data_IF_154783614445
#
_entry.id   IF_154783614445
#
_cell.length_a   1.000
_cell.length_b   1.000
_cell.length_c   1.000
_cell.angle_alpha   90.00
_cell.angle_beta   90.00
_cell.angle_gamma   90.00
#
_symmetry.space_group_name_H-M   'P 1'
#
loop_
_entity.id
_entity.type
_entity.pdbx_description
1 polymer ?
#
# COMPACT_ATOMS: atom_id res chain seq x y z
N UNK A 1 -9.46 3.52 -19.45
CA UNK A 1 -8.09 3.07 -20.06
C UNK A 1 -7.86 3.56 -21.49
N UNK A 2 -8.55 2.96 -22.54
CA UNK A 2 -8.25 3.20 -24.08
C UNK A 2 -9.03 4.58 -24.67
N UNK A 3 -9.79 4.86 -23.60
CA UNK A 3 -10.88 6.29 -23.91
C UNK A 3 -9.53 7.22 -23.28
N UNK A 4 -9.08 7.55 -22.55
CA UNK A 4 -8.24 7.67 -21.78
C UNK A 4 -7.12 8.37 -22.70
N UNK A 5 -6.90 7.21 -23.01
CA UNK A 5 -5.49 7.77 -24.01
C UNK A 5 -5.95 7.93 -25.50
N UNK A 6 -7.04 8.15 -25.55
CA UNK A 6 -7.73 8.47 -27.19
C UNK A 6 -7.76 10.33 -27.50
N UNK A 7 -8.56 10.38 -25.50
CA UNK A 7 -8.66 11.80 -25.62
C UNK A 7 -7.54 12.82 -24.97
N UNK A 8 -6.72 11.88 -24.64
CA UNK A 8 -5.19 13.17 -24.55
C UNK A 8 -4.80 13.37 -25.64
N UNK A 9 -4.62 11.82 -26.67
CA UNK A 9 -3.72 12.36 -27.96
C UNK A 9 -4.43 13.17 -28.99
N UNK A 10 -6.21 13.27 -28.53
CA UNK A 10 -6.87 13.92 -29.35
C UNK A 10 -6.61 15.43 -28.66
N UNK A 11 -6.35 15.65 -27.97
CA UNK A 11 -5.75 17.25 -26.95
C UNK A 11 -4.48 17.46 -27.21
N UNK A 12 -3.59 16.60 -27.13
CA UNK A 12 -2.33 16.84 -27.64
C UNK A 12 -2.03 17.22 -29.25
N UNK A 13 -2.94 16.60 -30.10
CA UNK A 13 -2.71 17.05 -31.25
C UNK A 13 -3.21 18.92 -31.59
N UNK A 14 -4.56 19.10 -30.55
CA UNK A 14 -5.08 20.47 -30.97
C UNK A 14 -4.21 21.41 -30.20
N UNK A 15 -3.29 21.03 -29.05
CA UNK A 15 -1.88 22.13 -28.43
C UNK A 15 -0.64 22.14 -29.43
N UNK A 16 -0.26 21.16 -30.33
CA UNK A 16 0.55 21.09 -30.99
C UNK A 16 2.39 20.72 -30.30
N UNK A 17 1.36 20.46 -29.24
CA UNK A 17 2.61 19.31 -28.52
C UNK A 17 2.80 17.91 -29.35
N UNK A 18 4.01 17.48 -28.87
CA UNK A 18 4.43 15.98 -29.01
C UNK A 18 4.52 15.59 -27.57
N UNK A 19 3.71 14.80 -26.62
CA UNK A 19 3.54 14.37 -25.78
C UNK A 19 4.08 12.95 -25.66
N UNK A 20 5.07 12.52 -25.91
CA UNK A 20 5.24 10.79 -25.75
C UNK A 20 4.88 9.74 -24.91
N UNK A 21 3.92 8.89 -24.93
CA UNK A 21 3.19 8.56 -24.47
C UNK A 21 3.82 7.35 -23.37
N UNK A 22 5.27 7.59 -23.67
CA UNK A 22 6.03 6.73 -22.48
C UNK A 22 6.25 7.66 -21.46
N UNK A 23 6.29 8.83 -21.59
CA UNK A 23 6.37 10.19 -20.36
C UNK A 23 5.06 9.87 -19.76
N UNK A 24 3.87 9.54 -20.49
CA UNK A 24 2.87 9.85 -19.41
C UNK A 24 2.74 8.33 -19.08
N UNK A 25 3.37 7.30 -19.07
CA UNK A 25 3.32 6.16 -18.63
C UNK A 25 4.58 5.95 -17.74
N UNK A 26 5.59 6.53 -17.31
CA UNK A 26 6.52 7.18 -16.69
C UNK A 26 6.57 7.75 -15.40
N UNK A 27 6.05 8.74 -15.96
CA UNK A 27 5.32 9.95 -15.08
C UNK A 27 3.98 9.56 -14.51
N UNK A 28 4.39 8.91 -13.34
CA UNK A 28 3.04 8.47 -12.58
C UNK A 28 2.11 9.72 -12.52
N UNK A 29 1.73 10.32 -13.35
CA UNK A 29 1.31 12.11 -13.04
C UNK A 29 -0.46 11.66 -12.81
N UNK A 30 -0.65 11.28 -11.36
CA UNK A 30 -1.63 11.96 -10.90
C UNK A 30 -2.95 11.10 -11.13
N UNK A 31 -3.68 11.98 -11.89
CA UNK A 31 -4.85 11.75 -12.28
C UNK A 31 -5.52 10.46 -13.23
N UNK A 32 -4.85 9.27 -13.83
CA UNK A 32 -4.91 8.24 -14.07
C UNK A 32 -5.09 7.33 -12.94
N UNK A 33 -4.06 7.34 -12.20
CA UNK A 33 -3.83 6.45 -11.33
C UNK A 33 -4.81 6.71 -10.15
N UNK A 34 -5.40 7.78 -9.60
CA UNK A 34 -6.57 8.78 -9.37
C UNK A 34 -8.00 7.77 -9.31
N UNK A 35 -8.37 7.85 -10.77
CA UNK A 35 -9.30 7.45 -11.43
C UNK A 35 -9.23 5.87 -11.36
N UNK A 36 -8.23 5.21 -11.68
CA UNK A 36 -8.11 3.85 -11.59
C UNK A 36 -7.82 3.15 -9.83
N UNK A 37 -7.72 3.93 -9.18
CA UNK A 37 -7.98 3.65 -7.79
C UNK A 37 -9.45 3.45 -6.99
N UNK A 38 -9.88 4.56 -7.78
CA UNK A 38 -11.41 5.08 -7.38
C UNK A 38 -12.44 3.84 -7.97
N UNK A 39 -12.00 3.61 -9.39
CA UNK A 39 -13.20 2.63 -9.96
C UNK A 39 -12.54 0.91 -9.16
N UNK A 40 -11.04 0.88 -9.03
CA UNK A 40 -11.11 -0.07 -8.83
C UNK A 40 -11.67 -0.45 -7.34
N UNK A 41 -11.49 0.08 -6.16
CA UNK A 41 -12.35 0.72 -4.93
C UNK A 41 -13.78 0.03 -5.02
N UNK A 42 -14.15 1.21 -6.06
CA UNK A 42 -15.63 0.59 -6.19
C UNK A 42 -16.08 -0.68 -6.16
N UNK A 43 -15.40 -1.38 -6.83
CA UNK A 43 -15.31 -2.20 -7.74
C UNK A 43 -15.24 -3.54 -6.23
N UNK A 44 -14.24 -3.32 -5.68
CA UNK A 44 -13.79 -4.25 -5.03
C UNK A 44 -14.81 -4.12 -3.44
N UNK A 45 -15.44 -2.86 -3.64
CA UNK A 45 -16.43 -2.61 -2.30
C UNK A 45 -17.58 -3.44 -2.09
N UNK A 46 -18.44 -3.61 -3.09
CA UNK A 46 -19.68 -4.35 -3.66
C UNK A 46 -19.18 -6.00 -3.61
N UNK A 47 -18.10 -6.43 -3.68
CA UNK A 47 -18.10 -7.80 -3.80
C UNK A 47 -17.75 -8.59 -2.16
N UNK A 48 -18.92 -8.97 -1.97
CA UNK A 48 -19.10 -9.80 -0.79
C UNK A 48 -18.62 -11.26 -1.30
N UNK A 49 -17.21 -11.35 -1.27
CA UNK A 49 -16.44 -12.62 -1.24
C UNK A 49 -15.89 -13.09 -0.02
N UNK A 50 -16.59 -14.22 0.23
CA UNK A 50 -15.57 -14.68 1.96
C UNK A 50 -14.40 -14.86 1.27
N UNK A 51 -13.24 -13.94 1.59
CA UNK A 51 -12.03 -13.62 1.64
C UNK A 51 -11.58 -14.94 2.92
N UNK A 52 -10.44 -15.60 2.52
CA UNK A 52 -10.10 -15.99 3.68
C UNK A 52 -9.09 -15.35 4.40
N UNK A 53 -8.86 -15.44 6.07
CA UNK A 53 -9.03 -14.74 6.74
C UNK A 53 -6.98 -14.29 6.73
N UNK A 54 -6.23 -14.99 6.24
CA UNK A 54 -4.83 -14.78 5.47
C UNK A 54 -4.70 -13.39 4.48
N UNK A 55 -6.19 -13.41 3.74
CA UNK A 55 -5.63 -12.26 2.70
C UNK A 55 -5.77 -11.25 3.08
N UNK A 56 -7.28 -10.75 4.15
CA UNK A 56 -7.41 -9.67 4.73
C UNK A 56 -6.34 -9.28 5.77
N UNK A 57 -5.48 -10.38 6.22
CA UNK A 57 -4.36 -9.91 6.90
C UNK A 57 -3.63 -9.30 6.71
N UNK A 58 -2.76 -10.02 5.73
CA UNK A 58 -1.66 -9.46 4.24
C UNK A 58 -2.16 -8.26 3.98
N UNK A 59 -3.66 -7.92 3.27
CA UNK A 59 -3.76 -6.52 3.02
C UNK A 59 -3.88 -5.70 3.92
N UNK A 60 -4.29 -5.98 4.99
CA UNK A 60 -4.03 -5.03 6.38
C UNK A 60 -2.39 -4.55 6.50
N UNK A 61 -1.36 -5.27 6.32
CA UNK A 61 0.08 -4.93 5.79
C UNK A 61 0.97 -4.57 4.63
N UNK A 62 -0.06 -4.95 3.72
CA UNK A 62 0.75 -4.04 2.37
C UNK A 62 0.59 -2.57 2.53
N UNK A 63 -0.29 -1.96 3.07
CA UNK A 63 -0.12 -0.53 3.28
C UNK A 63 0.81 0.01 3.74
N UNK A 64 1.56 -0.54 5.25
CA UNK A 64 2.60 -0.03 6.08
C UNK A 64 3.32 -0.90 5.56
N UNK A 65 3.89 -1.48 4.28
CA UNK A 65 5.20 -2.04 3.42
C UNK A 65 5.23 -1.25 2.34
N UNK A 66 4.03 -0.78 2.11
CA UNK A 66 4.61 0.26 0.84
C UNK A 66 4.84 1.86 1.60
N UNK A 67 4.22 1.96 2.60
CA UNK A 67 5.54 2.70 3.12
C UNK A 67 6.48 3.35 3.55
N UNK A 68 7.02 2.11 3.59
CA UNK A 68 8.27 1.68 4.27
C UNK A 68 9.31 1.96 2.75
N UNK A 69 8.42 1.29 1.75
CA UNK A 69 9.25 1.44 0.43
C UNK A 69 9.36 2.60 -0.11
N UNK A 70 8.73 3.47 -0.03
CA UNK A 70 8.22 5.07 -0.55
C UNK A 70 9.44 5.72 0.21
N UNK A 71 10.06 5.68 1.32
CA UNK A 71 10.62 6.46 2.54
C UNK A 71 11.96 5.74 2.02
N UNK A 72 13.16 6.28 2.69
CA UNK A 72 13.78 6.35 3.06
C UNK A 72 14.68 5.18 3.01
N UNK A 73 14.01 3.75 3.45
CA UNK A 73 14.12 2.60 4.01
C UNK A 73 14.46 1.72 2.16
N UNK A 74 14.21 2.58 1.30
CA UNK A 74 14.10 1.68 -0.06
C UNK A 74 15.20 1.98 -0.27
N UNK A 75 15.95 2.88 -0.47
CA UNK A 75 17.70 3.35 -0.57
C UNK A 75 18.53 2.31 -0.05
N UNK A 76 17.91 2.11 1.66
CA UNK A 76 19.13 1.34 2.32
C UNK A 76 18.64 -0.18 1.53
N UNK A 77 17.71 -0.95 1.84
CA UNK A 77 17.14 -2.15 1.22
C UNK A 77 18.09 -2.54 0.10
N UNK A 78 17.54 -1.69 -0.97
CA UNK A 78 18.45 -1.76 -2.41
C UNK A 78 19.78 -1.68 -2.86
N UNK A 79 20.48 -0.76 -2.15
CA UNK A 79 21.75 0.37 -2.56
C UNK A 79 22.31 -1.00 -1.27
N UNK A 80 22.09 -0.53 0.03
CA UNK A 80 22.99 -1.33 0.97
C UNK A 80 23.30 -2.45 1.24
N UNK A 81 21.80 -3.24 1.25
CA UNK A 81 21.70 -4.34 1.66
C UNK A 81 21.83 -5.81 0.10
N UNK A 82 21.48 -5.57 -1.18
CA UNK A 82 21.14 -6.31 -2.35
C UNK A 82 22.72 -5.65 -3.54
N UNK A 83 22.81 -4.32 -3.38
CA UNK A 83 24.14 -4.37 -3.67
C UNK A 83 24.03 -4.32 -5.68
N UNK A 84 23.16 -4.14 -5.49
CA UNK A 84 22.13 -4.33 -7.25
C UNK A 84 23.05 -3.73 -8.70
N UNK A 85 24.24 -3.39 -8.27
CA UNK A 85 24.90 -2.71 -9.53
C UNK A 85 25.48 -3.89 -10.11
N UNK A 86 25.73 -5.33 -9.91
CA UNK A 86 26.32 -6.00 -10.87
C UNK A 86 24.79 -7.10 -12.24
N UNK A 87 24.00 -6.83 -11.40
CA UNK A 87 23.27 -7.30 -11.82
C UNK A 87 21.64 -6.60 -12.90
N UNK A 88 22.14 -5.45 -12.37
CA UNK A 88 21.52 -4.81 -14.20
C UNK A 88 21.59 -4.86 -15.41
N UNK A 89 22.99 -5.23 -15.17
CA UNK A 89 23.48 -5.78 -16.83
C UNK A 89 23.32 -7.34 -17.56
N UNK A 90 22.27 -7.86 -16.71
CA UNK A 90 22.27 -9.77 -16.74
C UNK A 90 20.49 -9.56 -17.07
N UNK A 91 20.61 -10.53 -18.72
CA UNK A 91 18.76 -10.57 -18.80
C UNK A 91 17.68 -10.90 -17.61
N UNK A 92 18.43 -11.76 -16.51
CA UNK A 92 17.66 -12.30 -15.97
C UNK A 92 17.14 -11.01 -14.21
N UNK A 93 17.54 -10.06 -14.63
CA UNK A 93 17.69 -9.18 -13.93
C UNK A 93 15.82 -8.69 -12.93
N UNK A 94 15.48 -8.95 -13.90
CA UNK A 94 13.74 -9.21 -14.01
C UNK A 94 12.92 -9.93 -12.87
N UNK A 95 13.43 -11.50 -12.95
CA UNK A 95 13.04 -12.34 -11.98
C UNK A 95 13.92 -12.08 -10.79
N UNK A 96 14.90 -11.93 -10.95
CA UNK A 96 15.64 -11.31 -9.71
C UNK A 96 15.11 -10.04 -8.68
N UNK A 97 14.88 -9.14 -9.32
CA UNK A 97 14.25 -8.34 -8.63
C UNK A 97 12.88 -8.80 -8.14
N UNK A 98 12.29 -9.56 -9.43
CA UNK A 98 10.70 -10.20 -8.24
C UNK A 98 11.28 -10.81 -7.13
N UNK A 99 12.03 -12.02 -7.28
CA UNK A 99 12.49 -13.18 -5.92
C UNK A 99 12.46 -11.69 -4.95
N UNK A 100 13.98 -10.52 -4.91
CA UNK A 100 14.04 -10.14 -3.77
C UNK A 100 13.14 -9.40 -3.13
N UNK A 101 12.40 -8.35 -4.22
CA UNK A 101 10.70 -7.54 -3.73
C UNK A 101 9.88 -8.78 -2.92
N UNK A 102 9.58 -9.83 -3.37
CA UNK A 102 8.79 -11.04 -2.97
C UNK A 102 9.38 -11.50 -1.09
N UNK A 103 10.53 -11.13 -1.49
CA UNK A 103 11.56 -12.00 0.37
C UNK A 103 10.99 -10.34 1.31
N UNK A 104 11.66 -9.68 0.68
CA UNK A 104 11.11 -8.03 1.29
C UNK A 104 10.14 -7.81 1.86
N UNK A 105 9.16 -8.05 1.15
CA UNK A 105 7.64 -8.18 1.29
C UNK A 105 7.65 -9.37 2.69
N UNK A 106 7.68 -9.96 2.32
CA UNK A 106 7.64 -11.20 3.73
C UNK A 106 8.30 -10.85 4.95
N UNK A 107 9.55 -10.78 4.75
CA UNK A 107 10.45 -9.91 6.48
C UNK A 107 9.32 -8.95 6.50
N UNK A 108 9.07 -7.80 6.01
CA UNK A 108 8.34 -6.31 5.93
C UNK A 108 6.68 -6.93 7.28
N UNK A 109 6.30 -7.75 6.09
CA UNK A 109 5.03 -8.42 6.63
C UNK A 109 5.09 -8.98 7.94
N UNK A 110 5.79 -10.07 8.25
CA UNK A 110 6.61 -10.07 9.20
C UNK A 110 7.02 -9.22 10.31
N UNK A 111 7.62 -8.36 10.31
CA UNK A 111 7.69 -7.37 11.59
C UNK A 111 6.32 -6.87 11.54
N UNK A 112 5.72 -6.08 10.70
CA UNK A 112 4.65 -5.95 10.92
C UNK A 112 3.77 -6.69 12.30
N UNK A 113 3.34 -7.71 12.25
CA UNK A 113 3.24 -8.80 12.74
C UNK A 113 3.51 -8.38 13.83
N UNK A 114 4.38 -8.47 14.29
CA UNK A 114 5.51 -8.69 15.43
C UNK A 114 4.87 -7.29 16.23
N UNK A 115 5.16 -6.06 15.55
CA UNK A 115 4.44 -5.04 15.86
C UNK A 115 3.52 -5.26 15.99
N UNK A 116 2.21 -5.16 15.75
CA UNK A 116 1.08 -5.40 15.71
C UNK A 116 0.64 -6.40 17.21
N UNK A 117 1.24 -7.66 17.48
CA UNK A 117 1.19 -7.83 18.44
C UNK A 117 2.00 -7.82 19.80
N UNK A 118 3.04 -7.07 19.93
CA UNK A 118 3.63 -6.61 20.94
C UNK A 118 3.70 -5.51 21.14
N UNK A 119 2.64 -4.57 20.46
CA UNK A 119 2.30 -2.88 20.89
C UNK A 119 0.93 -2.75 21.12
N UNK A 120 0.15 -3.01 20.18
CA UNK A 120 -1.56 -3.30 20.28
C UNK A 120 -2.01 -4.34 21.02
N UNK A 121 -1.65 -5.06 21.37
CA UNK A 121 -2.43 -6.19 22.32
C UNK A 121 -2.38 -5.00 23.82
N UNK A 122 -0.67 -4.39 24.35
CA UNK A 122 -0.44 -4.27 25.31
C UNK A 122 -1.38 -2.77 25.45
N UNK A 123 -1.03 -1.94 24.73
CA UNK A 123 -1.85 -0.77 24.45
C UNK A 123 -3.36 -0.76 24.56
N UNK A 124 -3.97 -1.65 23.50
CA UNK A 124 -5.44 -1.96 24.34
C UNK A 124 -5.44 -1.93 25.65
N UNK A 125 -4.81 -3.18 25.69
CA UNK A 125 -5.31 -3.78 27.40
C UNK A 125 -4.93 -2.14 28.64
N UNK A 126 -4.50 -1.50 28.21
CA UNK A 126 -3.77 -0.25 28.88
C UNK A 126 -4.98 1.01 28.43
N UNK A 127 -5.24 1.09 27.33
CA UNK A 127 -6.77 1.47 26.90
C UNK A 127 -8.34 1.34 27.87
N UNK A 128 -8.40 -0.58 27.95
CA UNK A 128 -9.49 -0.65 28.43
C UNK A 128 -9.97 -0.80 29.82
N UNK A 129 -8.32 -0.52 30.48
CA UNK A 129 -8.95 0.07 31.60
C UNK A 129 -9.55 1.44 32.49
N UNK A 130 -8.95 2.68 31.88
CA UNK A 130 -9.52 3.61 32.11
C UNK A 130 -10.96 3.69 31.51
N UNK A 131 -11.58 3.23 30.23
CA UNK A 131 -12.67 3.08 29.31
C UNK A 131 -13.71 2.50 30.16
N UNK A 132 -13.38 0.93 30.66
CA UNK A 132 -13.70 0.30 31.75
C UNK A 132 -14.20 1.40 32.89
N UNK A 133 -13.82 2.05 33.95
CA UNK A 133 -13.88 2.63 34.80
C UNK A 133 -14.74 3.90 34.70
N UNK A 134 -14.65 4.65 33.15
CA UNK A 134 -15.78 5.73 32.66
C UNK A 134 -16.78 5.18 32.56
N UNK A 135 -16.84 3.58 31.99
CA UNK A 135 -17.95 3.29 31.64
C UNK A 135 -19.12 2.84 32.65
N UNK A 136 -18.60 2.25 34.13
CA UNK A 136 -18.91 2.47 35.28
C UNK A 136 -19.44 3.64 36.09
N UNK A 137 -18.38 4.44 36.31
CA UNK A 137 -18.90 6.15 36.17
C UNK A 137 -20.41 6.71 35.58
N UNK A 138 -20.16 6.35 34.16
CA UNK A 138 -21.58 6.72 33.63
C UNK A 138 -22.72 5.62 33.47
N UNK A 139 -22.68 4.62 33.94
CA UNK A 139 -23.67 3.94 34.40
C UNK A 139 -24.26 4.07 35.77
N UNK A 140 -23.19 4.49 36.48
CA UNK A 140 -23.63 4.83 38.15
C UNK A 140 -24.37 6.14 37.84
N UNK A 141 -24.30 6.98 36.92
CA UNK A 141 -25.18 8.84 36.98
C UNK A 141 -26.39 8.48 35.96
N UNK A 142 -26.81 6.87 35.14
CA UNK A 142 -27.77 6.68 34.62
C UNK A 142 -27.54 7.70 33.36
N UNK A 143 -26.55 7.97 32.42
CA UNK A 143 -25.78 9.14 31.54
C UNK A 143 -25.77 7.99 30.23
N UNK A 144 -25.78 6.94 30.08
CA UNK A 144 -25.73 5.69 29.52
C UNK A 144 -26.73 4.35 29.60
N UNK A 145 -28.09 4.18 28.90
CA UNK A 145 -29.08 3.23 29.18
C UNK A 145 -28.90 1.90 28.22
#
# INVERSE_FOLDING_TARGET
MWSSIVLIKHVDTSYGKNVDLFLLVWEMMKTPVILCSIFLFTGFKNLNIHLPSFISFASSSVFGVYLIHIGRMQKYIFQDLFNDTYIFQSPYFIVWYMGVTCIVFVVCTLIDKIRIRFIERPFMKIIDRPVLKINEYLKKYDLIS
#
